data_IF_795397894691
#
_entry.id   IF_795397894691
#
_cell.length_a   1.000
_cell.length_b   1.000
_cell.length_c   1.000
_cell.angle_alpha   90.00
_cell.angle_beta   90.00
_cell.angle_gamma   90.00
#
_symmetry.space_group_name_H-M   'P 1'
#
loop_
_entity.id
_entity.type
_entity.pdbx_description
1 polymer ?
#
# COMPACT_ATOMS: atom_id res chain seq x y z
N UNK A 1 -9.72 19.53 13.59
CA UNK A 1 -8.93 18.17 14.12
C UNK A 1 -7.14 18.50 14.46
N UNK A 2 -7.26 17.72 15.73
CA UNK A 2 -5.37 18.13 16.58
C UNK A 2 -4.77 16.93 15.27
N UNK A 3 -3.14 17.65 14.78
CA UNK A 3 -2.55 16.53 14.37
C UNK A 3 -2.12 15.59 15.26
N UNK A 4 -1.81 14.26 14.66
CA UNK A 4 -1.63 13.30 15.37
C UNK A 4 0.52 12.96 15.33
N UNK A 5 0.88 12.92 16.73
CA UNK A 5 1.68 12.49 16.37
C UNK A 5 2.17 10.83 15.80
N UNK A 6 3.67 10.82 14.99
CA UNK A 6 3.47 8.76 14.98
C UNK A 6 3.73 8.22 15.64
N UNK A 7 3.76 8.35 17.00
CA UNK A 7 3.68 7.37 18.42
C UNK A 7 2.24 7.44 18.52
N UNK A 8 1.72 7.76 17.79
CA UNK A 8 0.16 8.01 17.84
C UNK A 8 -0.55 7.37 17.15
N UNK A 9 0.12 6.94 15.73
CA UNK A 9 -0.97 6.17 14.85
C UNK A 9 -0.51 4.46 15.63
N UNK A 10 -1.67 4.14 15.43
CA UNK A 10 -1.71 2.54 15.88
C UNK A 10 -1.45 1.72 14.66
N UNK A 11 -0.14 1.83 14.31
CA UNK A 11 0.30 1.01 12.96
C UNK A 11 0.99 -0.61 13.40
N UNK A 12 0.16 -1.69 12.45
CA UNK A 12 0.77 -2.83 12.85
C UNK A 12 2.53 -3.05 12.75
N UNK A 13 2.92 -3.78 14.01
CA UNK A 13 3.99 -4.69 12.90
C UNK A 13 4.05 -5.40 12.13
N UNK A 14 5.00 -6.20 11.95
CA UNK A 14 5.36 -6.50 10.47
C UNK A 14 4.72 -7.87 10.66
N UNK A 15 4.68 -8.78 11.93
CA UNK A 15 4.11 -10.08 12.65
C UNK A 15 2.77 -9.85 12.22
N UNK A 16 1.83 -9.03 13.38
CA UNK A 16 0.18 -7.99 12.83
C UNK A 16 -0.14 -7.96 11.75
N UNK A 17 0.97 -7.24 10.71
CA UNK A 17 0.64 -7.34 8.99
C UNK A 17 0.34 -7.93 8.62
N UNK A 18 1.32 -9.26 8.29
CA UNK A 18 0.98 -10.66 7.58
C UNK A 18 -0.29 -11.34 8.31
N UNK A 19 -0.56 -11.20 9.30
CA UNK A 19 -1.64 -12.05 10.06
C UNK A 19 -3.07 -11.32 9.72
N UNK A 20 -2.80 -9.90 9.39
CA UNK A 20 -3.92 -9.24 9.38
C UNK A 20 -4.78 -9.31 7.62
N UNK A 21 -6.03 -10.06 7.63
CA UNK A 21 -7.35 -9.66 6.65
C UNK A 21 -6.81 -8.93 5.88
N UNK A 22 -6.66 -9.27 4.78
CA UNK A 22 -6.10 -7.97 3.92
C UNK A 22 -7.69 -7.91 3.02
N UNK A 23 -7.69 -6.46 2.68
CA UNK A 23 -8.69 -5.84 1.68
C UNK A 23 -8.67 -6.67 0.48
N UNK A 24 -9.94 -7.37 0.01
CA UNK A 24 -9.95 -8.38 -1.26
C UNK A 24 -9.93 -7.28 -2.27
N UNK A 25 -9.07 -6.44 -2.72
CA UNK A 25 -9.26 -5.42 -3.72
C UNK A 25 -7.57 -6.20 -4.31
N UNK A 26 -8.04 -5.88 -5.69
CA UNK A 26 -6.59 -6.44 -6.46
C UNK A 26 -6.00 -4.74 -7.58
N UNK A 27 -4.85 -4.47 -7.49
CA UNK A 27 -4.76 -3.41 -8.38
C UNK A 27 -3.49 -4.01 -9.42
N UNK A 28 -3.96 -3.52 -10.63
CA UNK A 28 -3.13 -3.46 -11.65
C UNK A 28 -2.34 -1.89 -12.32
N UNK A 29 -1.42 -1.82 -12.14
CA UNK A 29 -0.83 -1.03 -12.76
C UNK A 29 -0.10 -1.24 -14.38
N UNK A 30 -0.93 -1.24 -15.02
CA UNK A 30 -0.39 -1.46 -16.71
C UNK A 30 0.10 -0.03 -17.13
N UNK A 31 1.80 -0.53 -17.50
CA UNK A 31 2.40 0.51 -18.41
C UNK A 31 2.58 2.18 -17.53
N UNK A 32 2.38 1.75 -16.42
CA UNK A 32 2.46 2.96 -15.73
C UNK A 32 4.00 3.73 -15.34
N UNK A 33 4.53 4.44 -16.49
CA UNK A 33 6.10 4.25 -16.00
C UNK A 33 6.99 5.44 -14.86
N UNK A 34 5.98 6.06 -14.26
CA UNK A 34 6.24 7.34 -12.94
C UNK A 34 6.30 6.27 -11.92
N UNK A 35 7.60 6.29 -11.48
CA UNK A 35 7.96 6.23 -9.89
C UNK A 35 7.26 6.83 -8.93
N UNK A 36 7.09 8.01 -9.22
CA UNK A 36 6.64 8.41 -8.22
C UNK A 36 5.02 7.57 -8.24
N UNK A 37 4.57 7.90 -8.81
CA UNK A 37 2.93 7.07 -8.93
C UNK A 37 2.86 5.92 -8.20
N UNK A 38 3.84 4.58 -9.39
CA UNK A 38 3.90 3.71 -8.16
C UNK A 38 4.29 3.54 -6.94
N UNK A 39 5.48 4.27 -6.50
CA UNK A 39 5.85 4.24 -5.29
C UNK A 39 4.55 4.71 -4.09
N UNK A 40 3.74 5.86 -4.39
CA UNK A 40 2.22 6.54 -3.94
C UNK A 40 1.42 5.34 -3.74
N UNK A 41 1.17 4.17 -4.81
CA UNK A 41 0.06 3.45 -4.90
C UNK A 41 0.52 2.00 -4.12
N UNK A 42 1.74 1.78 -3.98
CA UNK A 42 2.48 1.15 -3.17
C UNK A 42 2.28 1.17 -1.30
N UNK A 43 2.59 2.97 -1.55
CA UNK A 43 2.03 3.21 -0.04
C UNK A 43 0.76 3.37 0.58
N UNK A 44 -0.34 3.79 -0.60
CA UNK A 44 -1.04 3.47 -0.43
C UNK A 44 -1.89 2.37 -0.54
N UNK A 45 -1.70 1.35 -0.71
CA UNK A 45 -1.89 0.21 -0.90
C UNK A 45 -1.35 -0.52 0.91
N UNK A 46 -0.44 -0.15 1.09
CA UNK A 46 0.16 -0.70 2.36
C UNK A 46 -0.85 -0.22 3.26
N UNK A 47 -1.46 1.00 3.34
CA UNK A 47 -1.98 1.48 4.34
C UNK A 47 -3.35 1.47 4.19
N UNK A 48 -3.98 0.67 3.50
CA UNK A 48 -5.36 0.17 3.06
C UNK A 48 -5.07 -1.41 3.38
N UNK A 49 -4.26 -2.08 3.46
CA UNK A 49 -4.28 -4.02 3.40
C UNK A 49 -4.51 -4.48 2.09
N UNK A 50 -4.17 -3.69 1.05
CA UNK A 50 -4.82 -4.10 -0.17
C UNK A 50 -4.08 -5.58 -0.53
N UNK A 51 -4.74 -6.80 -0.86
CA UNK A 51 -4.43 -7.94 -0.93
C UNK A 51 -3.15 -8.04 -2.31
N UNK A 52 -3.14 -7.78 -2.95
CA UNK A 52 -2.14 -7.82 -4.22
C UNK A 52 -2.13 -6.45 -5.29
N UNK A 53 -1.10 -6.25 -5.67
CA UNK A 53 -0.54 -5.08 -6.53
C UNK A 53 -0.01 -6.03 -7.93
N UNK A 54 -0.11 -6.24 -9.19
CA UNK A 54 0.53 -6.61 -10.19
C UNK A 54 0.75 -5.61 -11.48
N UNK A 55 1.97 -5.59 -11.07
CA UNK A 55 3.01 -4.78 -12.19
C UNK A 55 2.98 -5.35 -13.57
N UNK A 56 2.20 -4.25 -14.76
CA UNK A 56 2.29 -4.70 -16.16
C UNK A 56 3.06 -3.98 -17.06
N UNK A 57 3.18 -4.59 -18.49
CA UNK A 57 3.85 -4.25 -19.53
C UNK A 57 5.18 -3.44 -18.97
N UNK A 58 5.16 -1.88 -18.86
CA UNK A 58 6.82 -1.82 -18.72
C UNK A 58 6.92 -0.87 -17.21
N UNK A 59 5.94 -1.49 -16.48
CA UNK A 59 5.71 -0.70 -15.54
C UNK A 59 6.77 -1.65 -14.58
N UNK A 60 8.07 -0.18 -13.73
CA UNK A 60 8.98 -0.91 -13.05
C UNK A 60 8.86 -0.36 -11.40
#
# INVERSE_FOLDING_TARGET
>A
MRKLANSELDRLDIDAFRASEKTPIIIILDNVRSLYNVGAVFRTSDAFLIEKIYLCGITA
#
